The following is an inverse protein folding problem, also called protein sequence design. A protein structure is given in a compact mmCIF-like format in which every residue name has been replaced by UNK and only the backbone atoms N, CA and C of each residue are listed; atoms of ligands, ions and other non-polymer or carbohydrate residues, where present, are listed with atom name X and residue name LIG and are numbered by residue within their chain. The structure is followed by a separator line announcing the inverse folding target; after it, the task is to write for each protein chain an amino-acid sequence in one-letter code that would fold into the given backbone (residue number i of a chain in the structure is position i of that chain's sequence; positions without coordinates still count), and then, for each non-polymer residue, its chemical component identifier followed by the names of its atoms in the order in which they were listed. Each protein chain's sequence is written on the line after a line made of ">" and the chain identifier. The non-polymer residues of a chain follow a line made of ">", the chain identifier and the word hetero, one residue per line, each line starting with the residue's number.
data_IF_322297288365
#
_entry.id   IF_322297288365
#
_cell.length_a   1.000
_cell.length_b   1.000
_cell.length_c   1.000
_cell.angle_alpha   90.00
_cell.angle_beta   90.00
_cell.angle_gamma   90.00
#
_symmetry.space_group_name_H-M   'P 1'
#
loop_
_entity.id
_entity.type
_entity.pdbx_description
1 polymer ?
#
# COMPACT_ATOMS: atom_id res chain seq x y z
N UNK A 1 -12.24 -7.88 2.94
CA UNK A 1 -12.51 -6.76 3.05
C UNK A 1 -14.14 -6.52 3.61
N UNK A 2 -13.96 -5.47 4.46
CA UNK A 2 -15.30 -5.35 5.01
C UNK A 2 -15.90 -4.10 4.52
N UNK A 3 -17.44 -4.23 4.73
CA UNK A 3 -18.16 -2.79 3.99
C UNK A 3 -17.35 -1.78 4.52
N UNK A 4 -17.43 -0.66 3.52
CA UNK A 4 -16.85 1.20 3.66
C UNK A 4 -15.41 0.66 4.87
N UNK A 5 -15.04 -0.13 4.52
CA UNK A 5 -12.95 -0.21 4.62
C UNK A 5 -12.39 1.16 4.54
N UNK A 6 -12.56 1.81 4.80
CA UNK A 6 -10.69 2.71 5.05
C UNK A 6 -9.20 2.21 5.19
N UNK A 7 -8.98 1.13 5.82
CA UNK A 7 -7.37 1.43 6.20
C UNK A 7 -7.56 -0.30 5.05
N UNK A 8 -6.44 -0.69 5.26
CA UNK A 8 -6.02 -2.24 5.06
C UNK A 8 -6.15 -3.15 5.79
N UNK A 9 -6.69 -4.21 5.23
CA UNK A 9 -7.23 -5.75 5.46
C UNK A 9 -6.23 -5.79 6.78
N UNK A 10 -6.34 -6.66 7.99
CA UNK A 10 -5.93 -7.08 9.25
C UNK A 10 -4.69 -8.38 8.20
N UNK A 11 -3.44 -7.80 8.84
CA UNK A 11 -2.48 -8.99 8.27
C UNK A 11 -2.15 -10.18 9.00
N UNK A 12 -2.46 -11.07 7.80
CA UNK A 12 -1.81 -12.15 7.86
C UNK A 12 -0.30 -12.60 8.11
N UNK A 13 0.23 -12.11 7.47
CA UNK A 13 1.98 -12.34 7.53
C UNK A 13 2.59 -10.96 7.96
N UNK A 14 3.65 -11.45 8.98
CA UNK A 14 4.68 -10.37 9.11
C UNK A 14 4.94 -9.62 7.94
N UNK A 15 4.76 -9.89 7.40
CA UNK A 15 5.85 -8.74 6.16
C UNK A 15 4.78 -7.86 5.46
N UNK A 16 2.97 -8.14 6.00
CA UNK A 16 2.04 -7.15 5.40
C UNK A 16 1.80 -6.41 6.90
N UNK A 17 2.51 -6.70 8.00
CA UNK A 17 2.05 -5.76 9.35
C UNK A 17 3.22 -4.95 9.24
N UNK A 18 4.57 -4.78 8.44
CA UNK A 18 5.56 -3.83 8.38
C UNK A 18 5.10 -3.16 7.42
N UNK A 19 4.45 -3.44 6.40
CA UNK A 19 4.03 -2.70 4.94
C UNK A 19 2.74 -1.85 5.70
N UNK A 20 2.08 -1.93 6.53
CA UNK A 20 0.69 -1.29 7.38
C UNK A 20 1.67 -0.24 8.28
N UNK A 21 3.04 -0.47 8.75
CA UNK A 21 3.79 0.45 9.92
C UNK A 21 4.14 2.03 8.93
N UNK A 22 4.18 0.98 7.58
CA UNK A 22 5.25 2.03 6.54
C UNK A 22 4.16 2.87 6.11
N UNK A 23 2.90 2.11 5.59
CA UNK A 23 2.22 3.40 4.98
C UNK A 23 1.18 4.17 6.41
N UNK A 24 1.08 3.93 7.67
CA UNK A 24 1.25 4.58 8.83
C UNK A 24 1.79 5.79 8.79
N UNK A 25 3.56 5.66 8.52
CA UNK A 25 4.69 6.44 8.53
C UNK A 25 4.20 7.47 7.96
N UNK A 26 4.51 6.83 6.44
CA UNK A 26 4.03 7.88 5.21
C UNK A 26 2.98 8.90 5.38
N UNK A 27 1.52 8.06 6.34
CA UNK A 27 0.71 9.35 5.98
C UNK A 27 0.56 10.65 6.82
N UNK A 28 1.15 9.84 8.27
CA UNK A 28 1.80 11.23 9.30
C UNK A 28 2.04 12.07 8.38
N UNK A 29 3.34 11.77 7.83
CA UNK A 29 3.82 12.58 7.04
C UNK A 29 3.72 13.78 6.15
N UNK A 30 2.42 12.86 5.36
CA UNK A 30 2.08 13.44 4.57
C UNK A 30 0.57 14.48 5.25
N UNK A 31 0.13 13.49 6.17
CA UNK A 31 -0.66 14.54 6.78
C UNK A 31 -0.62 15.65 7.37
N UNK A 32 1.59 15.64 8.02
CA UNK A 32 1.73 17.37 8.21
C UNK A 32 1.88 18.24 7.06
N UNK A 33 1.85 17.63 6.52
CA UNK A 33 2.78 18.52 4.86
C UNK A 33 1.05 19.12 4.87
N UNK A 34 0.30 18.89 4.19
CA UNK A 34 -0.96 19.10 3.82
C UNK A 34 -1.56 19.59 4.27
N UNK A 35 -1.54 19.52 6.17
CA UNK A 35 -2.29 20.52 6.94
C UNK A 35 -1.25 21.93 6.81
N UNK A 36 -0.21 22.01 7.05
CA UNK A 36 1.12 23.09 6.98
C UNK A 36 0.55 23.82 5.22
N UNK A 37 0.60 23.29 4.76
CA UNK A 37 0.38 24.18 3.16
C UNK A 37 -1.29 24.54 3.17
N UNK A 38 -2.33 23.80 3.79
CA UNK A 38 -3.72 23.91 3.80
C UNK A 38 -3.62 25.37 4.79
N UNK A 39 -2.74 25.38 5.94
CA UNK A 39 -2.87 26.60 6.45
C UNK A 39 -2.15 28.01 5.94
N UNK A 40 -1.09 28.05 5.27
CA UNK A 40 -0.59 28.78 4.91
C UNK A 40 -1.41 29.08 3.89
N UNK A 41 -2.16 28.45 3.02
CA UNK A 41 -3.07 28.87 2.06
C UNK A 41 -3.60 29.61 2.51
N UNK A 42 -4.82 28.86 3.56
CA UNK A 42 -5.91 29.65 3.97
C UNK A 42 -5.42 31.14 4.69
N UNK A 43 -4.44 31.31 5.33
CA UNK A 43 -4.03 32.16 5.76
C UNK A 43 -3.49 33.35 4.79
N UNK A 44 -2.94 32.96 3.51
CA UNK A 44 -2.83 34.08 2.28
C UNK A 44 -4.42 34.67 2.11
N UNK A 45 -4.99 33.90 2.39
CA UNK A 45 -6.26 34.35 1.98
C UNK A 45 -7.04 35.37 2.56
N UNK A 46 -7.15 35.17 3.86
CA UNK A 46 -7.33 36.25 4.68
C UNK A 46 -6.49 37.21 5.15
N UNK A 47 -5.01 37.02 4.70
CA UNK A 47 -4.38 38.91 4.72
C UNK A 47 -4.37 39.87 3.50
N UNK A 48 -4.71 40.70 4.41
CA UNK A 48 -4.75 42.07 3.97
C UNK A 48 -4.11 43.23 3.93
N UNK A 49 -2.37 42.45 4.13
CA UNK A 49 -1.72 43.49 3.99
C UNK A 49 -1.00 42.63 2.50
N UNK A 50 -0.41 44.20 1.74
CA UNK A 50 0.42 43.95 0.12
C UNK A 50 2.03 44.29 0.51
N UNK A 51 2.87 43.66 0.18
CA UNK A 51 4.26 43.82 -0.19
C UNK A 51 4.56 44.29 -1.58
N UNK A 52 5.00 44.74 -2.48
CA UNK A 52 5.30 44.86 -3.81
C UNK A 52 6.62 44.65 -3.79
N UNK A 53 7.31 44.54 -2.77
CA UNK A 53 8.89 44.93 -2.87
C UNK A 53 9.83 43.83 -2.81
N UNK A 54 8.97 42.59 -2.55
CA UNK A 54 9.56 41.18 -2.10
C UNK A 54 10.18 40.57 -3.71
N UNK A 55 11.33 40.97 -3.84
CA UNK A 55 11.93 40.59 -5.45
C UNK A 55 12.47 39.57 -5.16
N UNK A 56 13.56 39.12 -4.08
CA UNK A 56 14.47 38.12 -3.63
C UNK A 56 14.13 37.14 -2.82
N UNK A 57 14.42 36.23 -2.81
CA UNK A 57 14.26 34.93 -1.57
C UNK A 57 14.49 34.11 -1.40
N UNK A 58 15.99 34.20 -1.76
CA UNK A 58 16.93 33.22 -1.75
C UNK A 58 16.96 32.73 -0.43
N UNK A 59 16.68 32.94 0.86
CA UNK A 59 17.01 32.58 1.96
C UNK A 59 15.65 31.45 2.06
N UNK A 60 14.36 31.76 1.78
CA UNK A 60 13.28 30.59 2.08
C UNK A 60 13.13 29.45 0.65
N UNK A 61 14.01 30.19 -0.31
CA UNK A 61 14.13 29.33 -1.56
C UNK A 61 15.54 28.16 -0.60
N UNK A 62 16.05 28.06 -0.58
CA UNK A 62 16.69 27.49 -0.07
C UNK A 62 16.60 26.49 1.27
N UNK A 63 15.86 27.02 2.08
CA UNK A 63 15.11 26.38 2.95
C UNK A 63 13.73 25.30 2.85
N UNK A 64 13.19 25.69 1.61
CA UNK A 64 12.00 24.70 1.18
C UNK A 64 12.88 23.71 0.19
N UNK A 65 13.62 23.86 -0.24
CA UNK A 65 14.42 22.60 -1.12
C UNK A 65 15.08 22.26 -0.05
N UNK A 66 15.36 22.58 1.07
CA UNK A 66 16.93 21.49 1.62
C UNK A 66 15.79 20.81 2.90
N UNK A 67 14.62 21.12 3.39
CA UNK A 67 13.71 20.84 4.38
C UNK A 67 12.68 19.06 3.53
N UNK A 68 12.49 19.06 2.33
CA UNK A 68 11.65 18.25 1.50
C UNK A 68 12.42 17.24 1.30
N UNK A 69 13.99 17.37 0.89
CA UNK A 69 15.06 16.31 0.83
C UNK A 69 14.97 15.69 2.85
N UNK A 70 15.09 16.59 3.41
CA UNK A 70 14.95 15.31 4.73
C UNK A 70 13.62 14.91 4.95
N UNK A 71 12.88 14.93 4.83
CA UNK A 71 11.34 14.17 4.57
C UNK A 71 11.42 12.85 3.58
N UNK A 72 12.24 13.35 2.57
CA UNK A 72 11.98 12.41 1.38
C UNK A 72 12.76 11.04 1.96
N UNK A 73 14.28 11.23 2.34
CA UNK A 73 15.29 10.65 3.04
C UNK A 73 14.10 9.73 4.42
N UNK A 74 13.75 10.44 5.19
CA UNK A 74 13.17 9.90 6.30
C UNK A 74 12.07 8.77 5.31
N UNK A 75 11.53 8.96 4.71
CA UNK A 75 10.41 7.40 3.72
C UNK A 75 11.09 7.07 3.38
N UNK A 76 12.25 7.02 2.47
CA UNK A 76 12.90 6.37 1.74
C UNK A 76 13.42 4.93 2.41
N UNK A 77 14.10 5.71 3.75
CA UNK A 77 15.05 4.18 4.53
C UNK A 77 14.15 3.36 4.90
N UNK A 78 13.18 2.95 5.37
CA UNK A 78 12.43 2.38 5.87
C UNK A 78 11.74 1.45 4.87
N UNK A 79 11.32 2.07 3.72
CA UNK A 79 10.70 1.62 2.67
C UNK A 79 11.97 0.67 1.90
N UNK A 80 13.23 1.16 1.93
CA UNK A 80 14.22 0.31 1.28
C UNK A 80 14.32 -0.46 2.01
N UNK A 81 14.95 -1.16 3.27
CA UNK A 81 14.42 -1.75 4.43
C UNK A 81 13.65 -3.04 3.96
N UNK A 82 12.45 -2.35 4.00
CA UNK A 82 10.68 -3.13 4.05
C UNK A 82 11.23 -4.22 2.56
N UNK A 83 11.81 -3.18 1.61
CA UNK A 83 11.96 -3.96 -0.29
C UNK A 83 13.09 -5.25 -0.11
N UNK A 84 14.19 -4.56 0.96
CA UNK A 84 15.09 -5.86 0.76
C UNK A 84 14.47 -7.07 2.01
N UNK A 85 13.84 -6.59 3.03
CA UNK A 85 13.05 -8.19 3.65
C UNK A 85 12.35 -8.71 2.92
N UNK A 86 11.61 -8.06 2.09
CA UNK A 86 10.55 -9.19 1.13
C UNK A 86 11.66 -9.57 0.06
N UNK A 87 12.52 -9.31 -1.14
CA UNK A 87 13.42 -10.21 -1.34
C UNK A 87 14.15 -11.46 -0.76
N UNK A 88 14.18 -11.27 0.37
CA UNK A 88 15.01 -12.41 1.26
C UNK A 88 14.08 -13.65 1.47
N UNK A 89 14.18 -14.83 0.38
CA UNK A 89 13.16 -15.93 0.21
C UNK A 89 14.04 -16.92 1.00
N UNK A 90 13.52 -17.21 2.64
CA UNK A 90 13.96 -17.93 3.23
C UNK A 90 13.70 -19.45 2.38
N UNK A 91 14.52 -20.49 2.92
CA UNK A 91 14.01 -21.77 2.69
C UNK A 91 12.89 -22.28 2.69
N UNK A 92 11.93 -22.85 1.53
CA UNK A 92 10.62 -23.05 1.90
C UNK A 92 10.46 -24.24 2.51
N UNK A 93 9.57 -24.65 3.29
CA UNK A 93 9.25 -26.25 3.61
C UNK A 93 8.20 -26.55 1.95
N UNK A 94 7.44 -25.77 1.82
CA UNK A 94 6.55 -26.03 0.59
C UNK A 94 6.77 -25.31 -0.52
N UNK A 95 6.42 -26.00 -2.06
CA UNK A 95 6.56 -25.56 -3.34
C UNK A 95 4.89 -25.58 -3.78
N UNK A 96 4.16 -24.40 -3.80
CA UNK A 96 3.31 -24.18 -4.68
C UNK A 96 3.24 -23.75 -5.89
N UNK A 97 2.93 -24.36 -7.10
CA UNK A 97 2.96 -23.45 -8.67
C UNK A 97 1.29 -23.15 -8.74
N UNK A 98 1.05 -21.77 -9.16
CA UNK A 98 -0.04 -21.42 -9.80
C UNK A 98 0.16 -20.79 -10.99
N UNK A 99 -0.82 -21.53 -12.00
CA UNK A 99 -0.67 -21.56 -13.21
C UNK A 99 -2.41 -20.50 -13.48
N UNK A 100 -1.99 -19.48 -14.41
CA UNK A 100 -2.98 -18.65 -14.61
C UNK A 100 -3.56 -18.77 -16.33
N UNK A 101 -4.73 -19.28 -16.14
CA UNK A 101 -5.82 -19.56 -17.41
C UNK A 101 -6.72 -18.08 -17.54
N UNK A 102 -7.37 -18.43 -18.80
CA UNK A 102 -8.56 -17.69 -19.19
C UNK A 102 -9.63 -17.49 -18.54
N UNK A 103 -10.06 -17.01 -17.67
CA UNK A 103 -10.98 -16.55 -16.36
C UNK A 103 -10.80 -17.67 -15.05
N UNK A 104 -9.54 -18.82 -15.40
CA UNK A 104 -9.60 -19.45 -13.97
C UNK A 104 -8.07 -19.33 -13.75
N UNK A 105 -7.67 -20.45 -12.63
CA UNK A 105 -6.29 -21.17 -12.17
C UNK A 105 -6.12 -22.16 -12.00
N UNK A 106 -4.76 -22.71 -11.95
CA UNK A 106 -4.62 -23.93 -11.43
C UNK A 106 -3.90 -24.15 -10.81
N UNK A 107 -3.72 -25.17 -9.32
CA UNK A 107 -2.80 -25.17 -8.42
C UNK A 107 -1.60 -26.48 -9.00
N UNK A 108 -0.37 -26.50 -8.82
CA UNK A 108 0.56 -27.62 -8.76
C UNK A 108 1.31 -27.73 -7.50
N UNK A 109 0.75 -29.24 -6.97
CA UNK A 109 1.52 -29.13 -5.81
C UNK A 109 2.99 -30.13 -6.00
N UNK A 110 4.03 -29.38 -6.25
CA UNK A 110 5.27 -30.08 -7.16
C UNK A 110 6.02 -31.26 -6.12
N UNK A 111 5.82 -30.85 -4.50
CA UNK A 111 6.69 -31.67 -4.07
C UNK A 111 5.97 -33.07 -3.22
N UNK A 112 4.72 -33.16 -3.59
CA UNK A 112 3.93 -33.93 -3.09
C UNK A 112 3.69 -34.56 -4.56
N UNK A 113 2.61 -36.15 -4.33
CA UNK A 113 1.91 -37.04 -5.20
C UNK A 113 1.32 -36.33 -6.31
N UNK A 114 1.89 -35.52 -7.09
CA UNK A 114 1.19 -34.79 -8.84
C UNK A 114 -0.21 -34.54 -8.16
N UNK A 115 -0.56 -33.66 -7.50
CA UNK A 115 -1.36 -33.08 -6.89
C UNK A 115 -2.10 -31.94 -8.24
N UNK A 116 -2.64 -32.05 -8.92
CA UNK A 116 -3.38 -30.66 -9.66
C UNK A 116 -5.08 -30.73 -9.42
N UNK A 117 -5.20 -29.15 -9.60
CA UNK A 117 -6.39 -29.08 -9.72
C UNK A 117 -6.90 -27.49 -10.57
N UNK A 118 -8.01 -27.66 -10.85
CA UNK A 118 -8.09 -26.13 -11.31
C UNK A 118 -9.57 -25.47 -10.60
N UNK A 119 -9.44 -24.34 -10.47
CA UNK A 119 -10.17 -23.41 -9.11
C UNK A 119 -10.87 -22.51 -10.65
N UNK A 120 -12.09 -22.48 -10.12
CA UNK A 120 -13.24 -21.32 -11.03
C UNK A 120 -13.85 -20.54 -9.74
N UNK A 121 -14.47 -19.94 -10.40
CA UNK A 121 -15.12 -18.70 -9.52
C UNK A 121 -17.03 -19.46 -9.69
N UNK A 122 -17.37 -19.99 -8.32
CA UNK A 122 -19.02 -20.23 -8.62
C UNK A 122 -20.20 -19.20 -9.15
N UNK A 123 -20.67 -20.06 -9.51
CA UNK A 123 -21.98 -18.56 -10.63
C UNK A 123 -23.04 -18.60 -9.35
N UNK A 124 -23.72 -17.27 -9.63
CA UNK A 124 -24.05 -16.85 -8.51
C UNK A 124 -25.56 -16.99 -8.68
N UNK A 125 -25.96 -18.72 -9.28
CA UNK A 125 -27.07 -19.39 -8.76
C UNK A 125 -26.86 -20.49 -8.18
N UNK A 126 -25.45 -20.88 -8.02
CA UNK A 126 -24.92 -22.02 -7.34
C UNK A 126 -24.44 -21.60 -5.75
N UNK A 127 -24.62 -20.32 -6.03
CA UNK A 127 -23.77 -19.90 -4.15
C UNK A 127 -24.80 -20.55 -2.96
N UNK A 128 -23.84 -20.71 -1.98
CA UNK A 128 -25.16 -21.05 -0.90
C UNK A 128 -25.17 -20.09 -0.16
N UNK A 129 -26.24 -19.87 0.69
CA UNK A 129 -26.77 -18.86 1.58
C UNK A 129 -25.26 -18.35 2.69
N UNK A 130 -24.66 -17.02 2.40
CA UNK A 130 -23.71 -16.85 3.64
C UNK A 130 -21.96 -16.86 2.95
N UNK A 131 -22.35 -17.46 1.84
CA UNK A 131 -21.10 -17.28 0.58
C UNK A 131 -20.88 -15.98 0.14
N UNK A 132 -19.08 -15.50 -0.19
CA UNK A 132 -19.38 -14.39 -1.00
C UNK A 132 -19.48 -14.53 -2.35
N UNK A 133 -20.02 -13.67 -3.07
CA UNK A 133 -20.64 -13.32 -4.30
C UNK A 133 -18.95 -12.95 -5.07
N UNK A 134 -18.64 -13.46 -5.84
CA UNK A 134 -17.38 -13.56 -6.90
C UNK A 134 -16.04 -13.47 -6.08
N UNK A 135 -16.60 -14.27 -4.92
CA UNK A 135 -14.67 -14.48 -4.35
C UNK A 135 -14.85 -15.83 -4.09
N UNK A 136 -16.22 -16.41 -4.11
CA UNK A 136 -15.84 -18.05 -3.92
C UNK A 136 -15.80 -18.78 -4.87
N UNK A 137 -14.81 -20.10 -4.75
CA UNK A 137 -13.92 -20.92 -5.70
C UNK A 137 -14.66 -22.24 -5.35
N UNK A 138 -15.03 -23.40 -5.86
CA UNK A 138 -15.40 -25.07 -6.08
C UNK A 138 -14.26 -25.51 -5.35
N UNK A 139 -12.63 -25.36 -5.78
CA UNK A 139 -11.50 -25.31 -5.61
C UNK A 139 -10.46 -24.73 -4.43
N UNK A 140 -10.39 -25.01 -3.25
CA UNK A 140 -9.44 -23.85 -2.48
C UNK A 140 -8.02 -24.73 -2.13
#
# INVERSE_FOLDING_TARGET
>A
ATWAQLNFQEAVSPMMEQVIYFHDHTMMILLIITVMVGYIMSSLCWNKQVNLNLLDGQKIETAWTVLPVFVLIMIAMPSLRLLYLMDEVSEPVITLKTIGHQWYWSYEYSDFSHIEFDSYMIPENDLENGMFRLLEVDNR
#
